data_IF_621610313643
#
_entry.id   IF_621610313643
#
_cell.length_a   1.000
_cell.length_b   1.000
_cell.length_c   1.000
_cell.angle_alpha   90.00
_cell.angle_beta   90.00
_cell.angle_gamma   90.00
#
_symmetry.space_group_name_H-M   'P 1'
#
loop_
_entity.id
_entity.type
_entity.pdbx_description
1 polymer ?
#
# COMPACT_ATOMS: atom_id res chain seq x y z
N UNK A 1 -15.30 23.17 -4.83
CA UNK A 1 -16.70 22.33 -5.46
C UNK A 1 -15.96 21.60 -6.31
N UNK A 2 -15.53 21.85 -7.23
CA UNK A 2 -14.97 21.83 -8.46
C UNK A 2 -13.72 20.22 -8.35
N UNK A 3 -13.16 20.16 -6.99
CA UNK A 3 -12.41 19.41 -6.84
C UNK A 3 -12.96 18.39 -5.36
N UNK A 4 -14.00 18.70 -5.26
CA UNK A 4 -14.86 17.25 -4.64
C UNK A 4 -14.84 16.11 -5.06
N UNK A 5 -15.00 15.81 -6.02
CA UNK A 5 -14.86 14.13 -6.85
C UNK A 5 -13.62 13.66 -6.50
N UNK A 6 -12.59 14.86 -6.64
CA UNK A 6 -11.11 14.13 -6.64
C UNK A 6 -10.74 13.60 -5.46
N UNK A 7 -11.34 14.17 -4.10
CA UNK A 7 -10.31 13.98 -2.92
C UNK A 7 -11.14 12.29 -2.71
N UNK A 8 -9.20 12.35 -1.95
CA UNK A 8 -9.09 10.70 -1.47
C UNK A 8 -10.10 10.78 0.00
N UNK A 9 -10.55 9.47 0.04
CA UNK A 9 -11.64 9.20 1.31
C UNK A 9 -11.01 9.01 2.40
N UNK A 10 -10.06 7.45 1.94
CA UNK A 10 -9.46 6.42 3.04
C UNK A 10 -8.03 6.25 2.23
N UNK A 11 -7.72 5.31 3.41
CA UNK A 11 -6.35 4.61 3.23
C UNK A 11 -6.72 3.36 3.38
N UNK A 12 -5.51 1.85 2.96
CA UNK A 12 -5.91 0.70 3.42
C UNK A 12 -4.10 0.63 3.30
N UNK A 13 -3.45 0.04 4.46
CA UNK A 13 -2.24 -0.02 4.43
C UNK A 13 -2.23 -1.79 4.39
N UNK A 14 -1.27 -2.24 3.97
CA UNK A 14 -1.38 -3.40 3.57
C UNK A 14 -0.60 -4.34 4.34
N UNK A 15 -0.63 -5.29 5.53
CA UNK A 15 0.56 -5.08 6.71
C UNK A 15 0.35 -6.76 6.99
N UNK A 16 -0.61 -7.62 6.44
CA UNK A 16 -0.50 -8.89 6.75
C UNK A 16 0.71 -9.65 6.35
N UNK A 17 1.42 -10.00 5.58
CA UNK A 17 2.62 -10.43 4.74
C UNK A 17 3.34 -10.96 5.75
N UNK A 18 3.88 -12.21 5.84
CA UNK A 18 5.50 -12.79 6.42
C UNK A 18 6.62 -12.30 6.06
N UNK A 19 6.88 -11.77 5.30
CA UNK A 19 8.37 -10.78 4.94
C UNK A 19 9.34 -11.99 5.06
N UNK A 20 9.26 -13.21 4.47
CA UNK A 20 9.89 -14.41 4.36
C UNK A 20 11.52 -14.22 3.90
N UNK A 21 11.56 -13.25 2.98
CA UNK A 21 12.51 -12.82 2.43
C UNK A 21 13.90 -12.19 3.15
N UNK A 22 13.21 -11.73 4.27
CA UNK A 22 13.82 -11.27 5.21
C UNK A 22 14.37 -11.72 6.60
N UNK A 23 14.28 -13.07 6.36
CA UNK A 23 15.13 -14.03 7.38
C UNK A 23 16.17 -13.31 7.85
N UNK A 24 16.36 -13.36 8.75
CA UNK A 24 16.19 -13.63 10.10
C UNK A 24 15.48 -12.90 10.57
N UNK A 25 15.60 -11.33 10.47
CA UNK A 25 14.55 -10.15 10.89
C UNK A 25 13.38 -10.32 10.81
N UNK A 26 12.30 -11.14 10.00
CA UNK A 26 11.11 -11.04 9.93
C UNK A 26 10.58 -12.25 10.98
N UNK A 27 11.17 -13.19 11.73
CA UNK A 27 10.87 -13.99 12.94
C UNK A 27 10.86 -13.24 14.09
N UNK A 28 11.76 -11.88 14.32
CA UNK A 28 11.38 -10.83 15.45
C UNK A 28 10.16 -10.09 15.32
N UNK A 29 9.81 -9.59 14.39
CA UNK A 29 8.99 -8.67 14.02
C UNK A 29 8.83 -8.61 13.07
N UNK A 30 7.43 -7.95 12.50
CA UNK A 30 6.93 -7.54 11.25
C UNK A 30 8.35 -6.70 10.16
N UNK A 31 7.82 -6.82 8.95
CA UNK A 31 8.53 -5.27 7.95
C UNK A 31 8.10 -4.02 8.52
N UNK A 32 6.80 -3.85 9.13
CA UNK A 32 5.72 -2.58 8.99
C UNK A 32 6.27 -2.30 10.21
N UNK A 33 7.09 -2.84 11.13
CA UNK A 33 7.60 -2.32 12.60
C UNK A 33 9.40 -2.38 12.57
N UNK A 34 10.18 -2.35 11.08
CA UNK A 34 11.22 -1.82 11.08
C UNK A 34 11.79 -0.53 11.30
N UNK A 35 12.01 0.10 11.63
CA UNK A 35 12.59 1.31 12.20
C UNK A 35 13.80 1.84 11.07
N UNK A 36 13.65 2.73 9.95
CA UNK A 36 14.35 3.41 9.22
C UNK A 36 14.63 4.67 9.85
N UNK A 37 15.64 5.47 9.74
CA UNK A 37 16.29 6.73 10.16
C UNK A 37 15.84 7.08 11.88
N UNK A 38 15.64 5.95 12.67
CA UNK A 38 14.66 6.19 14.30
C UNK A 38 13.14 5.96 14.25
N UNK A 39 12.83 6.04 13.36
CA UNK A 39 10.99 5.56 12.77
C UNK A 39 10.82 4.65 12.79
N UNK A 40 9.48 3.81 12.80
CA UNK A 40 8.78 3.26 12.02
C UNK A 40 8.03 3.00 11.15
N UNK A 41 8.76 1.98 10.05
CA UNK A 41 8.18 2.59 8.87
C UNK A 41 6.31 2.88 8.78
N UNK A 42 5.61 2.23 9.72
CA UNK A 42 3.99 1.99 9.31
C UNK A 42 3.69 3.25 10.09
N UNK A 43 4.34 3.03 11.46
CA UNK A 43 4.20 4.68 11.81
C UNK A 43 4.37 6.00 11.36
N UNK A 44 5.45 6.20 10.45
CA UNK A 44 5.78 7.26 9.42
C UNK A 44 4.70 7.28 8.74
N UNK A 45 4.16 6.15 7.95
CA UNK A 45 3.18 6.25 6.83
C UNK A 45 1.95 6.39 7.39
N UNK A 46 1.60 6.05 8.50
CA UNK A 46 0.36 6.80 8.91
C UNK A 46 0.72 8.28 9.55
N UNK A 47 1.36 8.79 9.71
CA UNK A 47 1.56 10.14 10.25
C UNK A 47 1.52 10.95 8.90
N UNK A 48 2.18 10.18 7.82
CA UNK A 48 1.87 11.00 6.49
C UNK A 48 0.73 11.01 6.19
N UNK A 49 -0.24 10.13 5.79
CA UNK A 49 -1.48 10.15 5.44
C UNK A 49 -2.33 11.22 6.76
N UNK A 50 -1.85 10.84 8.18
CA UNK A 50 -3.07 12.14 8.70
C UNK A 50 -2.52 13.04 8.81
N UNK A 51 -1.03 14.32 8.31
CA UNK A 51 -1.03 15.25 8.04
C UNK A 51 -1.76 15.69 6.44
N UNK A 52 -1.95 14.96 5.49
CA UNK A 52 -2.44 15.14 4.30
C UNK A 52 -3.88 15.34 4.60
N UNK A 53 -4.50 15.04 5.78
CA UNK A 53 -5.85 15.47 5.90
C UNK A 53 -6.54 14.08 6.03
N UNK A 54 -6.07 12.29 5.64
CA UNK A 54 -6.75 11.75 5.47
C UNK A 54 -6.40 10.95 6.92
N UNK A 55 -7.48 10.42 7.23
CA UNK A 55 -7.75 10.01 8.94
C UNK A 55 -8.58 8.87 8.87
N UNK A 56 -9.50 8.47 7.63
CA UNK A 56 -10.13 7.11 7.53
C UNK A 56 -8.84 6.13 6.98
N UNK A 57 -8.28 5.47 8.04
CA UNK A 57 -7.29 4.51 7.52
C UNK A 57 -7.38 2.99 8.24
N UNK A 58 -7.50 2.26 7.47
CA UNK A 58 -7.36 0.63 7.23
C UNK A 58 -6.44 0.02 7.55
N UNK A 59 -5.97 -0.90 8.63
CA UNK A 59 -4.78 -1.64 8.85
C UNK A 59 -5.27 -2.99 8.66
N UNK A 60 -4.66 -3.31 7.32
CA UNK A 60 -5.16 -5.20 7.35
C UNK A 60 -3.57 -5.61 7.71
N UNK A 61 -3.83 -6.48 9.11
CA UNK A 61 -2.87 -7.17 9.64
C UNK A 61 -3.14 -8.98 9.46
N UNK A 62 -2.25 -9.34 9.62
CA UNK A 62 -1.94 -10.82 9.42
C UNK A 62 -0.97 -11.42 10.54
N UNK A 63 0.19 -11.77 9.86
CA UNK A 63 1.31 -12.46 10.67
C UNK A 63 1.92 -11.34 11.76
N UNK A 64 2.23 -11.78 13.08
CA UNK A 64 2.50 -10.88 14.19
C UNK A 64 1.27 -9.73 14.36
N UNK A 65 -0.05 -9.72 14.06
CA UNK A 65 -0.78 -8.59 14.06
C UNK A 65 -0.70 -8.30 15.83
N UNK A 66 -0.90 -8.93 16.67
CA UNK A 66 -1.07 -8.45 18.03
C UNK A 66 0.03 -7.59 18.29
N UNK A 67 1.30 -7.51 17.42
CA UNK A 67 2.45 -6.13 17.65
C UNK A 67 2.15 -4.94 16.91
N UNK A 68 0.86 -5.28 16.37
CA UNK A 68 0.45 -3.83 15.58
C UNK A 68 -0.79 -3.30 16.54
N UNK A 69 -1.73 -3.99 16.92
CA UNK A 69 -2.91 -3.47 17.83
C UNK A 69 -3.33 -2.26 18.28
N UNK A 70 -1.73 -2.06 19.29
CA UNK A 70 -1.13 -0.76 19.75
C UNK A 70 -1.65 0.50 18.73
N UNK A 71 -1.49 0.24 17.07
CA UNK A 71 -1.85 1.47 16.52
C UNK A 71 -3.14 2.00 16.22
N UNK A 72 -4.05 1.11 16.79
CA UNK A 72 -5.06 1.74 16.72
C UNK A 72 -5.62 2.51 17.62
N UNK A 73 -5.16 2.39 18.81
CA UNK A 73 -5.24 3.00 20.17
C UNK A 73 -4.52 4.56 19.71
N UNK A 74 -2.56 4.61 19.30
CA UNK A 74 -2.29 5.40 19.36
C UNK A 74 -2.73 6.12 17.88
N UNK A 75 -3.29 5.94 16.92
CA UNK A 75 -3.19 7.02 15.68
C UNK A 75 -4.94 6.92 15.11
N UNK A 76 -5.36 6.29 16.32
CA UNK A 76 -7.40 5.84 15.47
C UNK A 76 -7.52 5.04 14.28
N UNK A 77 -6.54 4.10 14.06
CA UNK A 77 -7.08 3.22 12.59
C UNK A 77 -7.39 2.48 13.24
N UNK A 78 -8.42 1.97 11.96
CA UNK A 78 -9.09 1.01 11.96
C UNK A 78 -8.24 -0.65 11.71
N UNK A 79 -8.44 -1.36 12.68
CA UNK A 79 -7.38 -2.78 12.36
C UNK A 79 -8.61 -3.79 12.05
N UNK A 80 -8.21 -4.41 10.85
CA UNK A 80 -9.23 -5.67 9.85
C UNK A 80 -8.03 -6.83 9.94
N UNK A 81 -8.35 -7.94 10.61
CA UNK A 81 -7.32 -9.06 10.44
C UNK A 81 -7.45 -10.25 9.55
N UNK A 82 -6.45 -10.50 8.91
CA UNK A 82 -5.97 -11.47 7.69
C UNK A 82 -5.94 -13.07 7.95
N UNK A 83 -6.77 -13.67 8.78
CA UNK A 83 -6.71 -15.05 9.39
C UNK A 83 -6.13 -15.91 7.82
N UNK A 84 -5.95 -15.72 6.93
CA UNK A 84 -5.37 -15.94 5.33
C UNK A 84 -4.33 -15.87 5.05
N UNK A 85 -3.27 -15.06 5.71
CA UNK A 85 -2.65 -14.71 5.35
C UNK A 85 -1.37 -14.62 4.87
N UNK A 86 -1.55 -16.48 5.28
CA UNK A 86 -0.16 -17.31 4.56
C UNK A 86 -0.81 -18.54 3.28
N UNK A 87 -1.83 -18.22 2.71
CA UNK A 87 -2.42 -19.26 2.03
C UNK A 87 -2.71 -17.80 0.55
N UNK A 88 -2.67 -16.80 0.93
CA UNK A 88 -3.21 -16.15 -0.33
C UNK A 88 -1.91 -14.79 -0.75
N UNK A 89 -2.30 -13.77 -1.71
CA UNK A 89 -1.77 -13.27 -2.37
C UNK A 89 -2.31 -11.64 -1.45
N UNK A 90 -1.71 -10.60 -1.73
CA UNK A 90 -2.24 -9.21 -1.63
C UNK A 90 -3.59 -8.60 -2.15
N UNK A 91 -3.81 -9.39 -3.24
CA UNK A 91 -5.50 -9.19 -3.41
C UNK A 91 -6.41 -9.58 -2.79
N UNK A 92 -6.27 -11.16 -2.58
CA UNK A 92 -7.65 -11.64 -1.49
C UNK A 92 -7.29 -10.90 -0.36
N UNK A 93 -5.87 -10.03 0.23
CA UNK A 93 -6.16 -9.62 1.48
C UNK A 93 -6.71 -8.41 1.26
N UNK A 94 -6.65 -7.59 0.01
CA UNK A 94 -7.53 -6.20 -0.25
C UNK A 94 -8.93 -6.77 -0.59
N UNK A 95 -9.65 -7.73 -0.75
CA UNK A 95 -10.59 -8.25 -0.35
C UNK A 95 -11.59 -8.06 0.52
N UNK A 96 -10.88 -8.39 1.53
CA UNK A 96 -11.55 -8.48 3.26
C UNK A 96 -12.11 -6.93 3.37
N UNK A 97 -11.20 -5.56 2.63
CA UNK A 97 -11.80 -4.33 2.51
C UNK A 97 -12.66 -3.62 1.80
N UNK A 98 -13.12 -4.75 0.81
CA UNK A 98 -13.87 -4.36 -0.59
C UNK A 98 -14.69 -3.04 -0.69
N UNK A 99 -15.37 -3.14 0.73
CA UNK A 99 -16.46 -2.81 0.90
C UNK A 99 -15.70 -1.17 1.38
N UNK A 100 -15.00 -0.83 1.41
CA UNK A 100 -14.39 0.16 1.84
C UNK A 100 -13.61 1.60 0.55
N UNK A 101 -13.49 0.30 -0.16
CA UNK A 101 -12.50 1.22 -1.57
C UNK A 101 -13.18 1.92 -2.30
N UNK A 102 -13.08 3.05 -2.14
CA UNK A 102 -13.40 4.25 -3.23
C UNK A 102 -12.57 4.96 -3.85
N UNK A 103 -12.16 6.32 -3.82
CA UNK A 103 -10.87 6.90 -3.95
C UNK A 103 -9.83 7.28 -2.78
N UNK A 104 -9.01 6.04 -2.46
CA UNK A 104 -8.26 4.85 -1.45
C UNK A 104 -6.90 4.87 -1.71
N UNK A 105 -5.87 5.29 -1.02
CA UNK A 105 -4.66 4.93 -1.27
C UNK A 105 -4.94 3.16 -0.68
N UNK A 106 -4.04 2.62 -1.32
CA UNK A 106 -3.38 1.62 -1.04
C UNK A 106 -2.15 1.39 -0.92
N UNK A 107 -1.49 1.08 0.42
CA UNK A 107 0.09 1.53 0.44
C UNK A 107 0.38 -0.13 1.06
N UNK A 108 1.91 -0.15 0.83
CA UNK A 108 2.57 -1.38 1.17
C UNK A 108 2.81 -0.76 3.02
N UNK A 109 3.23 -1.48 3.73
CA UNK A 109 3.64 -1.33 5.22
C UNK A 109 5.17 -0.94 5.39
N UNK A 110 5.70 -1.25 4.15
CA UNK A 110 7.48 -1.58 4.14
C UNK A 110 7.87 -0.34 3.53
N UNK A 111 6.97 0.33 2.79
CA UNK A 111 7.35 1.52 1.51
C UNK A 111 8.30 2.46 2.85
N UNK A 112 9.32 3.25 2.15
CA UNK A 112 9.62 5.03 3.45
C UNK A 112 9.74 5.79 2.41
N UNK A 113 9.00 6.59 2.37
CA UNK A 113 8.84 8.14 1.78
C UNK A 113 9.59 9.06 2.84
N UNK A 114 10.98 9.27 1.90
CA UNK A 114 11.67 10.70 2.70
C UNK A 114 10.84 11.67 2.65
N UNK A 115 9.81 12.38 2.02
CA UNK A 115 9.06 13.00 1.73
C UNK A 115 7.78 12.53 1.64
N UNK A 116 6.67 13.30 1.99
CA UNK A 116 5.18 13.06 1.91
C UNK A 116 4.70 13.02 0.27
N UNK A 117 4.09 11.37 0.36
CA UNK A 117 4.11 10.94 -1.33
C UNK A 117 2.18 11.69 -1.46
N UNK A 118 1.85 11.22 -0.32
CA UNK A 118 0.44 11.55 -0.54
C UNK A 118 -0.31 12.92 -0.77
N UNK A 119 -1.51 12.95 -1.65
CA UNK A 119 -1.75 14.14 -1.45
C UNK A 119 -3.47 14.10 -1.49
N UNK A 120 -4.51 15.30 -0.89
CA UNK A 120 -5.55 15.20 -0.51
C UNK A 120 -6.45 15.17 -1.68
N UNK A 121 -5.81 15.18 -3.17
CA UNK A 121 -6.71 15.45 -4.29
C UNK A 121 -5.67 14.44 -5.16
N UNK A 122 -6.48 13.58 -5.94
CA UNK A 122 -6.23 12.74 -6.91
C UNK A 122 -7.07 12.65 -8.21
N UNK A 123 -6.18 13.14 -9.56
CA UNK A 123 -7.62 12.92 -10.21
C UNK A 123 -7.61 11.37 -11.45
N UNK A 124 -6.83 10.61 -10.96
CA UNK A 124 -7.05 9.58 -11.55
C UNK A 124 -6.59 8.02 -11.02
N UNK A 125 -6.73 6.84 -11.32
CA UNK A 125 -5.95 5.85 -10.35
C UNK A 125 -4.56 6.02 -11.14
N UNK A 126 -3.74 5.52 -10.16
CA UNK A 126 -2.55 5.41 -10.53
C UNK A 126 -1.87 3.96 -9.92
N UNK A 127 -0.81 4.01 -10.23
CA UNK A 127 0.43 2.65 -9.46
C UNK A 127 1.92 3.39 -9.45
N UNK A 128 2.40 3.33 -8.59
CA UNK A 128 3.32 3.82 -8.22
C UNK A 128 4.53 3.35 -9.03
N UNK A 129 5.83 3.90 -9.46
CA UNK A 129 6.88 2.73 -9.65
C UNK A 129 8.22 3.64 -9.40
N UNK A 130 9.02 2.53 -9.60
CA UNK A 130 10.63 3.18 -8.82
C UNK A 130 11.69 2.36 -10.92
N UNK A 131 11.69 3.62 -11.30
CA UNK A 131 13.37 2.73 -12.33
C UNK A 131 14.01 2.19 -11.59
N UNK A 132 14.15 0.71 -12.17
CA UNK A 132 15.66 0.01 -11.47
C UNK A 132 16.71 0.03 -12.86
N UNK A 133 17.62 0.41 -12.72
CA UNK A 133 19.23 0.48 -13.37
C UNK A 133 19.38 -1.15 -13.37
N UNK A 134 19.62 -1.62 -14.55
CA UNK A 134 20.54 -3.44 -14.88
C UNK A 134 19.16 -4.03 -14.37
N UNK A 135 19.42 -5.20 -14.22
CA UNK A 135 18.89 -6.28 -14.29
C UNK A 135 17.59 -6.44 -12.86
N UNK A 136 16.57 -6.73 -13.07
CA UNK A 136 15.71 -6.79 -11.90
C UNK A 136 15.13 -8.02 -12.20
N UNK A 137 14.20 -8.51 -11.03
CA UNK A 137 13.32 -9.55 -10.41
C UNK A 137 11.92 -9.17 -9.82
N UNK A 138 12.30 -7.86 -10.03
CA UNK A 138 10.65 -7.23 -9.62
C UNK A 138 9.73 -7.43 -10.74
N UNK A 139 7.98 -6.96 -10.31
CA UNK A 139 6.87 -7.11 -11.02
C UNK A 139 7.42 -5.41 -11.82
N UNK A 140 7.94 -5.70 -13.37
CA UNK A 140 8.09 -4.41 -14.05
C UNK A 140 6.70 -4.01 -15.12
N UNK A 141 6.78 -2.99 -15.34
CA UNK A 141 5.13 -2.22 -15.72
C UNK A 141 5.39 -2.27 -17.14
N UNK A 142 4.79 -2.35 -18.19
CA UNK A 142 4.52 -1.96 -19.58
C UNK A 142 3.79 -0.83 -19.75
N UNK A 143 4.12 0.13 -20.04
CA UNK A 143 3.23 1.23 -20.61
C UNK A 143 3.35 1.47 -21.98
N UNK A 144 1.67 2.34 -22.49
CA UNK A 144 2.06 3.11 -23.62
C UNK A 144 2.49 3.93 -23.80
N UNK A 145 2.29 5.11 -24.81
CA UNK A 145 2.98 6.02 -24.83
C UNK A 145 2.48 7.25 -24.15
N UNK A 146 1.18 6.83 -23.60
CA UNK A 146 0.19 8.00 -22.79
C UNK A 146 0.38 7.59 -21.32
N UNK A 147 1.60 6.92 -21.00
CA UNK A 147 1.43 6.25 -19.85
C UNK A 147 0.69 5.33 -19.30
N UNK A 148 -0.21 4.77 -19.81
CA UNK A 148 -1.28 3.76 -19.59
C UNK A 148 -0.46 2.40 -19.18
N UNK A 149 -0.80 1.78 -18.12
CA UNK A 149 -0.24 0.49 -17.80
C UNK A 149 -0.88 -0.59 -18.91
N UNK A 150 -0.21 -1.50 -19.47
CA UNK A 150 -0.56 -2.15 -20.53
C UNK A 150 -0.32 -3.79 -19.89
N UNK A 151 0.49 -4.04 -19.31
CA UNK A 151 1.29 -5.62 -19.46
C UNK A 151 2.00 -5.18 -17.66
N UNK A 152 1.67 -6.34 -17.17
CA UNK A 152 3.54 -6.36 -15.84
C UNK A 152 4.09 -8.14 -16.42
N UNK A 153 5.27 -7.57 -16.33
CA UNK A 153 6.05 -8.93 -16.24
C UNK A 153 6.84 -8.77 -14.98
N UNK A 154 7.07 -10.30 -14.67
CA UNK A 154 8.23 -10.18 -13.34
C UNK A 154 9.60 -10.58 -14.46
N UNK A 155 10.34 -9.84 -13.60
CA UNK A 155 11.91 -9.39 -13.88
C UNK A 155 12.26 -8.19 -15.01
N UNK A 156 13.43 -7.68 -15.74
CA UNK A 156 13.54 -6.69 -16.48
C UNK A 156 14.67 -6.73 -16.37
N UNK A 157 15.12 -5.59 -17.54
CA UNK A 157 16.64 -4.81 -17.35
C UNK A 157 16.21 -3.27 -17.70
N UNK A 158 16.73 -2.34 -16.90
CA UNK A 158 16.34 -1.00 -17.13
C UNK A 158 14.85 -0.72 -17.32
N UNK A 159 14.10 -1.12 -16.19
CA UNK A 159 12.46 -1.14 -16.40
C UNK A 159 12.05 -0.26 -14.74
N UNK A 160 11.12 -0.25 -15.52
CA UNK A 160 9.73 0.61 -13.86
C UNK A 160 9.28 -0.23 -13.02
N UNK A 161 9.39 -0.66 -12.20
CA UNK A 161 9.15 -1.76 -10.75
C UNK A 161 7.78 -0.87 -10.56
N UNK A 162 7.21 -2.03 -9.95
CA UNK A 162 5.84 -1.66 -8.99
C UNK A 162 6.57 -1.09 -7.53
N UNK A 163 6.12 -0.31 -6.77
CA UNK A 163 6.54 -0.02 -5.64
C UNK A 163 5.76 -0.23 -4.59
N UNK A 164 4.61 -0.83 -4.87
CA UNK A 164 3.71 -1.21 -3.72
C UNK A 164 2.50 0.02 -3.20
N UNK A 165 3.21 1.18 -3.66
CA UNK A 165 1.87 2.50 -3.48
C UNK A 165 1.40 2.89 -4.59
N UNK A 166 -0.09 2.51 -4.38
CA UNK A 166 -1.19 2.56 -5.37
C UNK A 166 -2.34 3.63 -5.00
N UNK A 167 -3.12 4.24 -5.91
CA UNK A 167 -4.29 4.83 -5.76
C UNK A 167 -5.46 4.79 -6.83
N UNK A 168 -6.65 4.02 -6.30
CA UNK A 168 -7.45 3.55 -7.07
C UNK A 168 -8.98 4.89 -6.61
N UNK A 169 -9.28 5.16 -8.13
CA UNK A 169 -10.13 6.23 -8.03
C UNK A 169 -11.49 5.35 -8.07
N UNK A 170 -12.57 5.77 -7.38
CA UNK A 170 -14.00 5.43 -7.44
C UNK A 170 -14.47 4.68 -8.69
N UNK A 171 -14.17 4.88 -10.00
CA UNK A 171 -14.42 4.04 -11.12
C UNK A 171 -13.60 3.09 -11.02
N UNK A 172 -12.15 2.65 -10.96
CA UNK A 172 -11.03 1.80 -10.70
C UNK A 172 -11.50 0.80 -9.56
N UNK A 173 -11.99 1.05 -8.35
CA UNK A 173 -12.77 0.37 -7.07
C UNK A 173 -13.95 -0.51 -7.36
N UNK A 174 -15.02 0.81 -8.52
CA UNK A 174 -16.26 -0.26 -8.18
C UNK A 174 -15.95 -1.69 -9.54
N UNK A 175 -15.19 -1.59 -10.21
CA UNK A 175 -14.03 -2.26 -11.37
C UNK A 175 -13.92 -3.32 -10.69
N UNK A 176 -12.79 -3.68 -9.43
CA UNK A 176 -11.48 -4.22 -8.73
C UNK A 176 -12.96 -5.01 -8.01
N UNK A 177 -13.67 -4.48 -7.07
CA UNK A 177 -14.72 -5.41 -6.73
C UNK A 177 -15.61 -6.35 -7.32
N UNK A 178 -15.62 -6.36 -8.50
CA UNK A 178 -16.48 -6.72 -9.58
C UNK A 178 -15.48 -8.09 -9.90
N UNK A 179 -13.87 -8.38 -9.18
CA UNK A 179 -13.20 -9.42 -10.48
C UNK A 179 -13.54 -10.54 -9.23
#
# INVERSE_FOLDING_TARGET
QALAPYRVKNAVIMAAGMSTRFAPLSYEKPKALLRVKGELLIEREIRQLQETGIRDITLVVGYMKEKMFYLAEKFGVDIVVNPDYYRYNNTSTLMLVADRLENTYICSSDDYFAENPFEPFVYRAYYAAVYAEGETEEYCLKCNRRGRITGVTVGGHDAWCMLGHVYFDRAFSSKFVQI
#
